data_IF_121079004195
#
_entry.id   IF_121079004195
#
_cell.length_a   1.000
_cell.length_b   1.000
_cell.length_c   1.000
_cell.angle_alpha   90.00
_cell.angle_beta   90.00
_cell.angle_gamma   90.00
#
_symmetry.space_group_name_H-M   'P 1'
#
loop_
_entity.id
_entity.type
_entity.pdbx_description
1 polymer ?
#
# COMPACT_ATOMS: atom_id res chain seq x y z
N UNK A 1 11.41 28.19 -2.08
CA UNK A 1 9.74 28.03 -2.10
C UNK A 1 8.70 27.62 -3.23
N UNK A 2 8.59 26.40 -2.75
CA UNK A 2 7.50 26.23 -3.86
C UNK A 2 6.47 26.72 -4.33
N UNK A 3 6.40 27.43 -4.72
CA UNK A 3 4.84 28.68 -5.67
C UNK A 3 4.28 27.37 -6.00
N UNK A 4 3.63 27.08 -5.73
CA UNK A 4 2.52 26.23 -5.93
C UNK A 4 1.01 26.13 -4.79
N UNK A 5 -0.12 25.61 -4.99
CA UNK A 5 -1.31 24.82 -4.07
C UNK A 5 -0.83 23.31 -3.63
N UNK A 6 -0.69 22.59 -2.61
CA UNK A 6 -0.95 21.27 -2.52
C UNK A 6 -2.11 20.49 -2.87
N UNK A 7 -1.64 19.72 -3.62
CA UNK A 7 -3.13 18.67 -4.57
C UNK A 7 -3.08 17.42 -3.84
N UNK A 8 -2.15 17.04 -2.88
CA UNK A 8 -3.16 15.91 -1.98
C UNK A 8 -1.58 15.57 -0.76
N UNK A 9 -1.67 14.14 -0.37
CA UNK A 9 -1.20 14.19 0.68
C UNK A 9 -1.08 12.38 0.98
N UNK A 10 -0.07 11.99 1.35
CA UNK A 10 0.17 10.39 1.51
C UNK A 10 0.83 10.36 3.10
N UNK A 11 -0.02 9.94 3.97
CA UNK A 11 1.11 9.39 5.39
C UNK A 11 0.83 8.13 4.89
N UNK A 12 2.13 8.03 5.05
CA UNK A 12 2.96 6.60 4.79
C UNK A 12 4.15 6.11 5.77
N UNK A 13 4.75 7.10 6.18
CA UNK A 13 6.15 6.69 7.50
C UNK A 13 7.01 7.52 7.94
N UNK A 14 8.05 8.12 9.04
CA UNK A 14 8.24 6.73 9.31
C UNK A 14 7.33 6.04 10.26
N UNK A 15 6.88 4.59 10.28
CA UNK A 15 6.35 4.46 11.09
C UNK A 15 4.52 3.66 10.53
N UNK A 16 3.73 3.07 11.21
CA UNK A 16 2.59 2.83 10.99
C UNK A 16 1.73 3.75 10.95
N UNK A 17 0.70 4.90 10.21
CA UNK A 17 -0.06 5.67 10.12
C UNK A 17 -1.05 5.28 10.93
N UNK A 18 -1.65 4.29 10.73
CA UNK A 18 -3.10 3.44 11.79
C UNK A 18 -2.87 3.12 12.96
N UNK A 19 -1.53 3.07 13.65
CA UNK A 19 -1.38 3.17 14.95
C UNK A 19 -1.34 4.68 15.85
N UNK A 20 -0.96 5.30 14.86
CA UNK A 20 -1.58 6.91 15.03
C UNK A 20 -2.55 7.27 14.83
N UNK A 21 -3.85 6.64 14.39
CA UNK A 21 -5.08 7.00 13.74
C UNK A 21 -5.66 8.24 14.57
N UNK A 22 -5.73 8.38 15.55
CA UNK A 22 -6.37 9.89 15.92
C UNK A 22 -5.90 10.83 15.22
N UNK A 23 -4.18 10.91 15.23
CA UNK A 23 -3.59 11.95 15.07
C UNK A 23 -3.41 12.36 13.47
N UNK A 24 -3.63 10.71 12.94
CA UNK A 24 -3.23 10.95 11.60
C UNK A 24 -4.82 11.22 10.61
N UNK A 25 -6.06 10.69 11.39
CA UNK A 25 -7.34 11.59 10.84
C UNK A 25 -7.56 12.67 10.72
N UNK A 26 -7.30 13.64 12.33
CA UNK A 26 -7.23 14.68 12.64
C UNK A 26 -6.57 15.73 12.19
N UNK A 27 -5.46 15.62 11.26
CA UNK A 27 -3.97 15.81 10.57
C UNK A 27 -4.96 16.02 8.54
N UNK A 28 -5.39 14.53 8.91
CA UNK A 28 -6.06 14.48 7.18
C UNK A 28 -7.48 15.60 7.42
N UNK A 29 -8.19 15.74 8.55
CA UNK A 29 -9.27 16.42 8.26
C UNK A 29 -8.89 18.07 8.24
N UNK A 30 -7.59 18.63 8.82
CA UNK A 30 -7.14 19.81 8.57
C UNK A 30 -6.33 20.04 6.93
N UNK A 31 -6.13 18.96 6.34
CA UNK A 31 -5.65 18.83 5.28
C UNK A 31 -6.68 19.64 4.19
N UNK A 32 -7.75 18.71 4.72
CA UNK A 32 -9.17 18.47 3.57
C UNK A 32 -9.97 19.78 3.96
N UNK A 33 -10.07 20.30 5.22
CA UNK A 33 -10.66 21.80 6.34
C UNK A 33 -10.93 22.86 4.80
N UNK A 34 -12.08 23.30 4.01
CA UNK A 34 -12.06 24.38 3.23
C UNK A 34 -11.22 25.57 3.71
N UNK A 35 -11.47 25.91 5.24
CA UNK A 35 -10.14 27.12 5.69
C UNK A 35 -8.85 26.55 6.29
N UNK A 36 -7.96 25.30 5.82
CA UNK A 36 -7.04 24.54 6.14
C UNK A 36 -6.89 24.76 5.10
N UNK A 37 -5.60 23.45 4.67
CA UNK A 37 -4.84 23.36 3.55
C UNK A 37 -6.08 22.56 2.40
N UNK A 38 -7.16 22.52 2.55
CA UNK A 38 -8.38 22.83 1.14
C UNK A 38 -7.96 21.67 -0.01
N UNK A 39 -7.03 20.68 0.35
CA UNK A 39 -6.46 19.46 -0.20
C UNK A 39 -7.73 18.81 -0.14
N UNK A 40 -8.14 17.94 -1.60
CA UNK A 40 -9.29 17.17 -1.61
C UNK A 40 -9.39 15.61 -1.20
N UNK A 41 -10.20 15.02 -0.09
CA UNK A 41 -10.50 14.17 0.86
C UNK A 41 -9.82 13.18 -0.56
N UNK A 42 -10.46 13.15 -1.14
CA UNK A 42 -9.89 11.80 -2.77
C UNK A 42 -8.77 12.10 -2.84
N UNK A 43 -7.39 13.49 -2.48
CA UNK A 43 -6.17 13.18 -2.89
C UNK A 43 -5.42 12.91 -1.78
N UNK A 44 -5.73 12.95 -0.52
CA UNK A 44 -5.84 12.49 0.49
C UNK A 44 -5.64 10.79 0.87
N UNK A 45 -4.22 10.15 0.92
CA UNK A 45 -4.24 9.08 1.38
C UNK A 45 -3.09 8.39 2.64
N UNK A 46 -3.79 7.14 2.98
CA UNK A 46 -3.17 6.56 4.07
C UNK A 46 -2.71 5.37 4.22
N UNK A 47 -1.44 5.33 4.06
CA UNK A 47 -0.85 3.63 3.92
C UNK A 47 -0.58 2.99 5.17
N UNK A 48 -0.76 1.58 4.84
CA UNK A 48 -0.99 0.87 6.27
C UNK A 48 -0.52 -0.39 5.98
N UNK A 49 0.60 -1.21 6.71
CA UNK A 49 0.80 -2.50 6.96
C UNK A 49 -0.39 -3.91 6.85
N UNK A 50 -1.05 -2.87 7.15
CA UNK A 50 -2.52 -4.22 7.54
C UNK A 50 -3.17 -4.44 8.86
N UNK A 51 -3.46 -2.98 9.66
CA UNK A 51 -3.74 -3.21 10.94
C UNK A 51 -5.48 -3.46 10.97
N UNK A 52 -5.85 -4.79 11.07
CA UNK A 52 -7.42 -5.27 10.70
C UNK A 52 -8.27 -4.33 11.30
N UNK A 53 -8.31 -4.13 13.01
CA UNK A 53 -9.20 -3.36 13.61
C UNK A 53 -9.38 -2.13 13.45
N UNK A 54 -8.17 -1.60 12.95
CA UNK A 54 -8.31 -0.16 12.26
C UNK A 54 -8.73 0.22 10.76
N UNK A 55 -8.52 -0.83 10.01
CA UNK A 55 -8.83 -0.79 8.81
C UNK A 55 -10.56 -0.93 8.75
N UNK A 56 -11.03 -1.35 9.84
CA UNK A 56 -12.63 -2.05 9.95
C UNK A 56 -13.05 -0.56 10.64
N UNK A 57 -12.40 -0.29 11.60
CA UNK A 57 -12.60 1.35 12.03
C UNK A 57 -12.83 2.16 10.87
N UNK A 58 -11.98 2.63 10.75
CA UNK A 58 -11.55 3.35 8.84
C UNK A 58 -12.92 3.12 7.78
N UNK A 59 -13.35 1.76 7.71
CA UNK A 59 -14.32 1.67 6.75
C UNK A 59 -15.57 2.01 7.41
N UNK A 60 -15.94 1.80 8.82
CA UNK A 60 -17.23 2.27 9.85
C UNK A 60 -17.06 3.48 9.34
N UNK A 61 -16.32 4.50 9.89
CA UNK A 61 -16.35 5.76 9.99
C UNK A 61 -16.42 6.15 8.79
N UNK A 62 -16.54 5.88 7.13
CA UNK A 62 -16.61 6.00 5.86
C UNK A 62 -15.99 7.55 5.55
N UNK A 63 -14.62 7.52 5.94
CA UNK A 63 -13.73 8.56 5.31
C UNK A 63 -13.65 9.00 3.83
N UNK A 64 -13.41 10.34 3.76
CA UNK A 64 -13.04 10.43 2.03
C UNK A 64 -11.87 10.17 1.67
N UNK A 65 -11.15 9.72 2.61
CA UNK A 65 -9.48 9.28 2.24
C UNK A 65 -9.41 8.22 1.58
N UNK A 66 -8.14 7.75 1.06
CA UNK A 66 -7.87 6.55 0.23
C UNK A 66 -7.44 5.49 1.52
N UNK A 67 -7.30 4.50 1.31
CA UNK A 67 -6.24 3.57 1.90
C UNK A 67 -5.46 3.25 0.98
N UNK A 68 -4.26 2.63 1.17
CA UNK A 68 -3.40 1.93 0.69
C UNK A 68 -2.60 0.44 1.39
N UNK A 69 -2.74 -0.44 0.98
CA UNK A 69 -2.50 -1.43 1.54
C UNK A 69 -0.71 -1.84 1.31
N UNK A 70 0.32 -1.78 2.17
CA UNK A 70 1.11 -2.36 1.80
C UNK A 70 1.37 -3.97 2.09
N UNK A 71 0.85 -4.95 0.98
CA UNK A 71 1.14 -6.06 1.17
C UNK A 71 1.91 -6.59 1.36
N UNK A 72 3.38 -6.31 0.40
CA UNK A 72 4.08 -6.82 0.39
C UNK A 72 4.82 -8.28 0.16
N UNK A 73 3.58 -9.34 0.55
CA UNK A 73 3.78 -10.74 -0.41
C UNK A 73 2.29 -10.96 -0.11
N UNK A 74 1.88 -11.40 -0.66
CA UNK A 74 0.30 -12.13 -0.54
C UNK A 74 0.57 -13.81 -0.32
N UNK A 75 1.76 -13.89 0.38
CA UNK A 75 1.74 -15.43 1.03
C UNK A 75 2.42 -15.36 2.35
N UNK A 76 1.62 -16.25 3.39
CA UNK A 76 1.74 -15.73 4.57
C UNK A 76 3.09 -16.30 5.40
N UNK A 77 3.67 -17.21 4.78
CA UNK A 77 5.29 -16.96 5.70
C UNK A 77 5.88 -16.76 5.07
N UNK A 78 6.07 -15.96 3.76
CA UNK A 78 6.77 -14.59 3.87
C UNK A 78 6.24 -13.40 4.16
N UNK A 79 5.45 -13.12 4.27
CA UNK A 79 4.43 -11.67 4.65
C UNK A 79 5.07 -11.72 6.14
N UNK A 80 5.06 -12.69 7.20
CA UNK A 80 5.32 -13.14 8.27
C UNK A 80 7.08 -12.65 8.67
N UNK A 81 7.71 -13.19 7.25
CA UNK A 81 9.29 -12.78 7.69
C UNK A 81 9.60 -11.32 7.55
N UNK A 82 9.12 -11.08 6.49
CA UNK A 82 9.06 -9.71 5.99
C UNK A 82 8.81 -8.38 6.65
N UNK A 83 7.28 -8.89 7.34
CA UNK A 83 6.36 -8.08 8.69
C UNK A 83 6.03 -8.75 9.75
N UNK A 84 7.51 -8.92 10.69
CA UNK A 84 7.19 -9.23 11.87
C UNK A 84 5.86 -8.96 12.75
N UNK A 85 5.45 -8.37 12.76
CA UNK A 85 4.14 -8.09 13.59
C UNK A 85 2.82 -7.66 12.46
N UNK A 86 2.76 -7.27 11.26
CA UNK A 86 1.41 -7.14 10.50
C UNK A 86 1.49 -8.73 10.16
N UNK A 87 2.43 -9.17 9.83
CA UNK A 87 2.99 -10.81 9.18
C UNK A 87 1.89 -11.83 9.73
N UNK A 88 1.75 -11.34 11.59
CA UNK A 88 0.71 -12.09 12.27
C UNK A 88 -0.64 -12.27 11.68
N UNK A 89 -1.09 -11.35 11.02
CA UNK A 89 -2.35 -11.15 10.76
C UNK A 89 -3.00 -12.08 9.76
N UNK A 90 -3.89 -13.40 9.96
CA UNK A 90 -4.06 -13.79 8.71
C UNK A 90 -4.29 -13.26 7.74
N UNK A 91 -4.11 -13.77 6.26
CA UNK A 91 -4.00 -12.86 4.89
C UNK A 91 -6.01 -13.18 4.72
N UNK A 92 -6.66 -13.77 4.97
CA UNK A 92 -7.91 -13.67 4.77
C UNK A 92 -8.61 -12.77 5.64
N UNK A 93 -8.32 -12.61 6.93
CA UNK A 93 -8.81 -11.68 7.40
C UNK A 93 -8.64 -10.25 7.37
N UNK A 94 -7.27 -10.09 6.96
CA UNK A 94 -6.88 -8.70 6.55
C UNK A 94 -7.80 -8.63 4.80
N UNK A 95 -7.78 -9.30 3.87
CA UNK A 95 -8.90 -9.83 2.37
C UNK A 95 -9.84 -9.17 3.01
N UNK A 96 -10.76 -9.81 4.72
CA UNK A 96 -11.92 -9.52 4.43
C UNK A 96 -12.46 -8.33 5.24
N UNK A 97 -11.40 -7.08 5.44
CA UNK A 97 -11.52 -6.05 6.18
C UNK A 97 -11.15 -4.95 5.10
N UNK A 98 -9.74 -5.51 4.58
CA UNK A 98 -10.02 -4.64 2.92
C UNK A 98 -11.48 -4.85 2.02
N UNK A 99 -11.86 -5.61 1.66
CA UNK A 99 -13.39 -5.82 1.23
C UNK A 99 -14.32 -5.00 1.81
N UNK A 100 -14.38 -4.58 3.28
CA UNK A 100 -15.30 -3.98 3.71
C UNK A 100 -15.14 -2.48 3.58
N UNK A 101 -13.94 -2.02 3.79
CA UNK A 101 -13.52 -0.83 2.98
C UNK A 101 -13.63 -0.74 1.85
N UNK A 102 -13.63 -1.58 1.15
CA UNK A 102 -13.79 -1.38 -0.58
C UNK A 102 -14.96 -0.95 -0.88
N UNK A 103 -16.20 -2.27 -0.29
CA UNK A 103 -17.74 -2.08 -0.68
C UNK A 103 -18.07 -0.45 0.05
N UNK A 104 -17.72 0.33 1.30
CA UNK A 104 -18.01 1.33 1.52
C UNK A 104 -17.74 2.37 0.98
N UNK A 105 -16.47 2.16 0.41
CA UNK A 105 -15.83 3.72 -0.08
C UNK A 105 -16.05 3.82 -1.11
N UNK A 106 -16.47 5.47 -1.73
CA UNK A 106 -17.29 5.73 -2.52
C UNK A 106 -15.95 6.34 -4.01
N UNK A 107 -14.75 5.69 -3.66
CA UNK A 107 -13.42 6.05 -4.13
C UNK A 107 -13.11 4.86 -5.47
N UNK A 108 -13.74 3.93 -5.54
CA UNK A 108 -13.68 2.80 -6.99
C UNK A 108 -12.26 1.92 -6.93
N UNK A 109 -11.16 2.05 -6.29
CA UNK A 109 -10.06 1.23 -6.18
C UNK A 109 -9.29 0.98 -5.18
N UNK A 110 -9.03 -0.27 -4.79
CA UNK A 110 -8.30 -0.33 -3.44
C UNK A 110 -6.77 -0.28 -4.22
N UNK A 111 -6.18 0.02 -3.74
CA UNK A 111 -4.36 0.08 -3.98
C UNK A 111 -3.18 -0.85 -2.81
N UNK A 112 -3.18 -2.15 -3.94
CA UNK A 112 -2.22 -3.10 -2.80
C UNK A 112 -0.64 -2.00 -3.33
N UNK A 113 0.21 -1.97 -2.40
CA UNK A 113 1.79 -1.46 -2.79
C UNK A 113 2.55 -3.09 -2.16
N UNK A 114 3.43 -3.15 -3.20
CA UNK A 114 3.94 -4.45 -2.98
C UNK A 114 5.94 -3.30 -3.38
N UNK A 115 6.91 -3.94 -2.05
CA UNK A 115 8.15 -3.62 -2.66
C UNK A 115 8.89 -5.26 -3.61
N UNK A 116 9.07 -5.13 -4.13
CA UNK A 116 9.95 -5.87 -5.29
C UNK A 116 11.02 -6.29 -4.49
N UNK A 117 11.20 -7.36 -4.19
CA UNK A 117 12.50 -8.00 -3.60
C UNK A 117 13.03 -9.34 -4.66
N UNK A 118 14.23 -8.72 -5.40
CA UNK A 118 14.52 -10.09 -6.21
C UNK A 118 14.78 -11.57 -5.42
N UNK A 119 14.13 -12.23 -6.02
CA UNK A 119 13.52 -13.75 -5.48
C UNK A 119 13.38 -14.57 -4.78
N UNK A 120 12.57 -13.29 -4.11
CA UNK A 120 11.57 -13.30 -2.48
C UNK A 120 10.12 -13.48 -3.31
N UNK A 121 9.54 -12.36 -4.17
CA UNK A 121 8.50 -12.28 -4.08
C UNK A 121 7.40 -11.52 -5.26
N UNK A 122 8.53 -12.09 -6.45
CA UNK A 122 8.43 -11.94 -7.73
C UNK A 122 7.92 -13.17 -8.74
N UNK A 123 7.44 -14.23 -8.03
CA UNK A 123 7.05 -15.06 -8.57
C UNK A 123 5.64 -15.38 -8.81
N UNK A 124 4.89 -15.96 -9.66
CA UNK A 124 3.43 -17.10 -9.91
C UNK A 124 2.83 -17.16 -8.46
N UNK A 125 3.58 -17.82 -7.63
CA UNK A 125 3.03 -17.84 -6.68
C UNK A 125 2.20 -16.72 -5.68
N UNK A 126 2.86 -15.53 -5.91
CA UNK A 126 2.02 -13.96 -5.34
C UNK A 126 1.01 -13.94 -5.99
N UNK A 127 1.11 -13.75 -7.54
CA UNK A 127 0.29 -13.32 -8.19
C UNK A 127 -1.16 -14.33 -7.71
N UNK A 128 -0.88 -15.42 -7.79
CA UNK A 128 -2.03 -16.45 -7.66
C UNK A 128 -2.98 -16.33 -6.10
N UNK A 129 -1.85 -16.10 -5.20
CA UNK A 129 -2.62 -15.57 -3.98
C UNK A 129 -3.43 -14.12 -3.86
N UNK A 130 -2.42 -13.01 -4.76
CA UNK A 130 -3.17 -11.99 -4.97
C UNK A 130 -4.63 -11.81 -5.52
N UNK A 131 -4.84 -12.93 -6.80
CA UNK A 131 -6.15 -12.94 -7.45
C UNK A 131 -6.76 -13.63 -6.61
N UNK A 132 -6.79 -14.76 -5.94
CA UNK A 132 -7.35 -15.29 -4.96
C UNK A 132 -8.12 -14.39 -3.74
N UNK A 133 -7.36 -13.67 -3.09
CA UNK A 133 -7.68 -12.85 -1.92
C UNK A 133 -8.12 -11.66 -1.94
N UNK A 134 -8.35 -11.08 -3.52
CA UNK A 134 -8.42 -9.39 -3.40
C UNK A 134 -9.26 -9.50 -5.38
N UNK A 135 -9.11 -10.44 -5.95
CA UNK A 135 -9.04 -10.41 -6.90
C UNK A 135 -10.48 -10.13 -7.51
N UNK A 136 -11.63 -10.06 -6.62
CA UNK A 136 -13.00 -9.75 -6.56
C UNK A 136 -12.99 -8.17 -6.37
N UNK A 137 -12.28 -7.54 -6.54
CA UNK A 137 -12.43 -5.78 -6.30
C UNK A 137 -11.59 -5.10 -7.24
N UNK A 138 -11.86 -3.84 -7.59
CA UNK A 138 -11.05 -3.23 -8.47
C UNK A 138 -9.69 -2.56 -7.79
N UNK A 139 -8.86 -3.07 -8.31
CA UNK A 139 -7.26 -3.18 -7.95
C UNK A 139 -6.33 -2.21 -8.84
N UNK A 140 -5.52 -1.24 -7.77
CA UNK A 140 -4.05 -1.11 -8.61
C UNK A 140 -3.08 -1.67 -7.91
N UNK A 141 -2.14 -1.56 -8.67
CA UNK A 141 -0.94 -2.27 -8.40
C UNK A 141 0.04 -1.37 -8.48
N UNK A 142 0.64 -0.85 -7.11
CA UNK A 142 1.88 -0.31 -6.82
C UNK A 142 3.08 -1.00 -6.57
N UNK A 143 4.04 -1.11 -7.79
CA UNK A 143 5.24 -1.78 -8.03
C UNK A 143 6.57 -1.12 -7.11
N UNK A 144 7.07 -1.15 -6.21
CA UNK A 144 8.15 -0.42 -5.42
C UNK A 144 9.98 -1.00 -5.72
N UNK A 145 10.46 -0.44 -6.13
CA UNK A 145 11.67 -1.16 -6.33
C UNK A 145 12.49 -0.94 -4.77
N UNK A 146 13.03 -2.21 -4.02
CA UNK A 146 13.81 -2.05 -2.62
C UNK A 146 14.77 -0.78 -2.96
N UNK A 147 14.68 -0.11 -1.84
CA UNK A 147 16.13 0.19 -1.74
C UNK A 147 16.64 0.16 -0.46
N UNK A 148 17.59 -1.16 -0.39
CA UNK A 148 17.96 -1.76 0.86
C UNK A 148 19.60 -1.67 0.72
N UNK A 149 20.21 -0.63 1.75
CA UNK A 149 21.57 -0.36 1.91
C UNK A 149 22.23 -1.24 2.77
N UNK A 150 21.71 -1.75 3.53
CA UNK A 150 22.43 -2.79 4.36
C UNK A 150 23.08 -3.67 4.00
N UNK A 151 24.18 -4.12 4.46
CA UNK A 151 25.03 -4.98 4.63
C UNK A 151 24.09 -6.71 4.43
N UNK A 152 24.01 -7.17 3.07
CA UNK A 152 23.38 -8.47 3.45
C UNK A 152 22.22 -8.26 2.84
N UNK A 153 21.14 -7.01 2.43
CA UNK A 153 19.70 -6.36 2.58
C UNK A 153 19.27 -6.81 1.49
N UNK A 154 18.29 -6.92 1.24
CA UNK A 154 17.18 -7.44 -0.37
C UNK A 154 17.80 -6.55 -1.44
N UNK A 155 17.88 -7.85 -2.01
CA UNK A 155 18.37 -7.34 -3.87
C UNK A 155 17.11 -6.71 -4.21
N UNK A 156 17.48 -5.84 -5.52
CA UNK A 156 16.21 -5.35 -5.91
C UNK A 156 16.10 -6.40 -6.98
N UNK A 157 14.30 -6.62 -7.33
CA UNK A 157 14.66 -7.83 -8.58
C UNK A 157 15.26 -7.15 -10.22
N UNK A 158 15.25 -8.07 -10.44
CA UNK A 158 16.39 -8.12 -12.00
C UNK A 158 14.95 -7.54 -12.82
N UNK A 159 15.44 -7.04 -13.87
CA UNK A 159 14.87 -6.42 -14.89
C UNK A 159 13.61 -7.54 -15.35
N UNK A 160 14.41 -8.87 -15.87
CA UNK A 160 13.33 -10.03 -16.32
C UNK A 160 12.48 -10.65 -15.41
N UNK A 161 12.73 -10.63 -13.90
CA UNK A 161 12.26 -10.91 -12.90
C UNK A 161 10.53 -10.03 -13.02
N UNK A 162 11.19 -8.58 -12.79
CA UNK A 162 10.07 -7.25 -12.87
C UNK A 162 9.00 -7.65 -14.34
N UNK A 163 9.54 -7.80 -15.42
CA UNK A 163 8.87 -7.79 -16.34
C UNK A 163 7.99 -9.20 -16.23
N UNK A 164 8.38 -10.05 -15.81
CA UNK A 164 7.65 -11.45 -15.95
C UNK A 164 6.66 -11.42 -14.63
N UNK A 165 6.92 -10.78 -13.57
CA UNK A 165 6.04 -10.41 -12.49
C UNK A 165 4.62 -9.24 -13.04
N UNK A 166 5.03 -8.49 -14.12
CA UNK A 166 4.10 -7.42 -14.52
C UNK A 166 3.08 -7.99 -15.50
N UNK A 167 3.77 -8.94 -15.98
CA UNK A 167 3.01 -9.88 -17.46
C UNK A 167 2.35 -10.67 -16.59
N UNK A 168 2.64 -11.81 -15.39
CA UNK A 168 1.44 -12.37 -14.67
C UNK A 168 0.61 -11.54 -14.08
N UNK A 169 0.70 -10.66 -13.53
CA UNK A 169 -0.01 -9.51 -12.85
C UNK A 169 -1.15 -9.16 -14.12
N UNK A 170 -1.01 -9.20 -14.89
CA UNK A 170 -1.95 -8.60 -16.12
C UNK A 170 -3.28 -9.31 -15.97
N UNK A 171 -3.56 -10.99 -15.25
CA UNK A 171 -4.49 -11.78 -15.05
C UNK A 171 -5.64 -10.57 -13.96
N UNK A 172 -4.98 -9.78 -13.27
CA UNK A 172 -5.94 -9.06 -12.19
C UNK A 172 -6.91 -7.97 -12.58
N UNK A 173 -6.27 -7.46 -13.97
CA UNK A 173 -6.81 -6.50 -15.22
C UNK A 173 -6.54 -5.32 -14.43
N UNK A 174 -6.15 -4.90 -13.91
CA UNK A 174 -5.71 -3.83 -12.59
C UNK A 174 -4.66 -3.22 -13.40
N UNK A 175 -4.97 -1.86 -13.26
CA UNK A 175 -3.41 -0.68 -13.43
C UNK A 175 -2.52 -0.65 -12.39
N UNK A 176 -1.49 -1.50 -13.55
CA UNK A 176 0.13 -1.54 -12.51
C UNK A 176 1.03 -0.42 -12.90
N UNK A 177 1.35 0.24 -11.65
CA UNK A 177 2.11 1.44 -11.72
C UNK A 177 3.21 0.81 -11.23
N UNK A 178 4.96 1.69 -11.64
CA UNK A 178 5.83 1.24 -11.33
C UNK A 178 6.22 2.99 -10.25
N UNK A 179 6.56 2.51 -9.08
CA UNK A 179 7.12 3.53 -8.23
C UNK A 179 8.57 3.95 -7.93
N UNK A 180 8.91 4.49 -8.44
CA UNK A 180 10.70 4.88 -8.47
C UNK A 180 10.91 5.09 -6.32
N UNK A 181 11.80 4.65 -6.11
CA UNK A 181 12.01 4.96 -4.27
C UNK A 181 13.16 6.64 -4.94
N UNK A 182 12.88 7.26 -5.00
CA UNK A 182 13.68 9.05 -4.71
C UNK A 182 14.68 8.54 -3.82
N UNK A 183 16.06 9.03 -4.08
CA UNK A 183 16.96 9.13 -2.97
C UNK A 183 17.63 7.73 -2.57
N UNK A 184 17.99 6.60 -3.86
CA UNK A 184 18.50 5.64 -3.80
C UNK A 184 20.10 5.80 -3.48
N UNK A 185 20.62 7.32 -3.99
CA UNK A 185 21.96 7.99 -4.49
C UNK A 185 22.42 8.36 -2.77
N UNK A 186 21.20 8.75 -2.44
CA UNK A 186 21.66 9.42 -0.89
C UNK A 186 21.18 8.40 0.34
N UNK A 187 21.21 7.16 0.25
CA UNK A 187 20.65 6.00 1.33
C UNK A 187 19.24 6.77 1.92
N UNK A 188 18.75 7.43 1.30
CA UNK A 188 17.35 7.92 1.62
C UNK A 188 16.32 6.88 1.30
N UNK A 189 15.65 6.01 2.40
CA UNK A 189 14.60 4.62 2.24
C UNK A 189 13.21 5.34 2.44
#
# INVERSE_FOLDING_TARGET
QAKGRIVGALFQGQGEPLQNYENVIRAARLLSHPCGGRVSGRSITISTVGLVPQIRRFAAERHPYRLIISLTSAIAERRQRLLPVAGRVPLEELAAAVREYWSGAKHGRLTLAMVLLGGVNTDAAEVEQIQRLFGAMDLRINLIDVNDARPGGFAPASDAERRAFMDALQILKAPIVRRYSGGAETHAA
#
